data_IF_423274152269
#
_entry.id   IF_423274152269
#
_cell.length_a   1.000
_cell.length_b   1.000
_cell.length_c   1.000
_cell.angle_alpha   90.00
_cell.angle_beta   90.00
_cell.angle_gamma   90.00
#
_symmetry.space_group_name_H-M   'P 1'
#
loop_
_entity.id
_entity.type
_entity.pdbx_description
1 polymer ?
#
# COMPACT_ATOMS: atom_id res chain seq x y z
N UNK A 1 16.55 -61.29 48.89
CA UNK A 1 16.65 -62.53 47.67
C UNK A 1 16.92 -61.80 46.62
N UNK A 2 18.19 -61.64 45.55
CA UNK A 2 18.33 -61.04 44.79
C UNK A 2 18.20 -61.64 43.48
N UNK A 3 17.20 -61.29 42.73
CA UNK A 3 16.86 -61.86 41.49
C UNK A 3 16.95 -60.56 40.27
N UNK A 4 17.85 -60.43 39.44
CA UNK A 4 17.97 -60.05 38.03
C UNK A 4 16.79 -59.07 37.17
N UNK A 5 17.42 -57.93 37.44
CA UNK A 5 17.57 -56.66 36.01
C UNK A 5 17.65 -57.67 34.58
N UNK A 6 16.94 -58.33 33.60
CA UNK A 6 16.96 -58.78 32.30
C UNK A 6 17.37 -57.47 31.08
N UNK A 7 18.70 -57.66 30.79
CA UNK A 7 19.26 -56.76 30.08
C UNK A 7 18.38 -56.27 28.90
N UNK A 8 18.92 -55.04 28.39
CA UNK A 8 18.54 -54.29 27.08
C UNK A 8 18.21 -55.27 26.02
N UNK A 9 17.03 -55.49 25.35
CA UNK A 9 16.98 -55.72 23.90
C UNK A 9 17.08 -54.47 22.99
N UNK A 10 18.51 -54.10 22.36
CA UNK A 10 18.43 -52.85 21.56
C UNK A 10 17.50 -53.37 20.40
N UNK A 11 16.41 -52.71 20.29
CA UNK A 11 15.42 -52.92 18.81
C UNK A 11 16.22 -51.46 18.07
N UNK A 12 17.09 -52.13 17.43
CA UNK A 12 18.17 -52.11 16.26
C UNK A 12 17.20 -51.66 15.00
N UNK A 13 16.12 -50.92 15.12
CA UNK A 13 15.22 -50.67 13.93
C UNK A 13 16.47 -50.19 13.24
N UNK A 14 16.75 -50.67 12.22
CA UNK A 14 17.35 -50.18 10.99
C UNK A 14 16.65 -49.76 10.04
N UNK A 15 16.64 -48.17 9.86
CA UNK A 15 15.57 -47.63 9.38
C UNK A 15 16.32 -47.61 7.59
N UNK A 16 15.29 -47.82 6.98
CA UNK A 16 15.95 -48.83 5.73
C UNK A 16 17.03 -47.52 5.45
N UNK A 17 18.21 -47.81 4.13
CA UNK A 17 18.68 -46.92 3.94
C UNK A 17 17.64 -45.60 2.75
N UNK A 18 17.07 -46.01 1.85
CA UNK A 18 15.94 -45.89 1.34
C UNK A 18 14.88 -44.48 1.59
N UNK A 19 14.46 -44.72 3.35
CA UNK A 19 13.68 -43.95 4.05
C UNK A 19 14.76 -42.60 4.23
N UNK A 20 15.79 -42.99 5.12
CA UNK A 20 16.98 -41.92 4.74
C UNK A 20 17.08 -40.65 3.08
N UNK A 21 17.61 -41.69 2.35
CA UNK A 21 17.34 -41.11 1.09
C UNK A 21 16.48 -40.36 0.65
N UNK A 22 14.86 -40.80 0.73
CA UNK A 22 13.39 -39.93 0.53
C UNK A 22 13.73 -38.76 1.70
N UNK A 23 13.74 -39.29 2.83
CA UNK A 23 13.63 -38.09 3.65
C UNK A 23 14.78 -36.97 3.56
N UNK A 24 15.76 -37.25 3.29
CA UNK A 24 16.64 -35.84 2.71
C UNK A 24 16.29 -35.15 1.96
N UNK A 25 16.07 -36.10 0.76
CA UNK A 25 15.26 -35.40 -0.53
C UNK A 25 14.05 -34.71 -0.21
N UNK A 26 13.21 -35.08 0.64
CA UNK A 26 11.94 -34.27 1.20
C UNK A 26 12.34 -32.98 1.78
N UNK A 27 13.15 -33.08 2.70
CA UNK A 27 14.33 -32.09 3.77
C UNK A 27 14.43 -31.00 2.47
N UNK A 28 15.33 -30.99 1.76
CA UNK A 28 15.55 -30.39 0.28
C UNK A 28 14.26 -29.48 -0.25
N UNK A 29 13.26 -30.38 -0.67
CA UNK A 29 12.49 -29.61 -1.14
C UNK A 29 11.68 -28.47 -0.82
N UNK A 30 11.52 -29.40 0.48
CA UNK A 30 11.35 -28.33 2.18
C UNK A 30 11.64 -27.21 1.97
N UNK A 31 13.05 -27.18 1.85
CA UNK A 31 13.62 -25.57 1.94
C UNK A 31 13.71 -25.07 0.92
N UNK A 32 13.07 -25.65 -0.36
CA UNK A 32 13.11 -24.73 -1.59
C UNK A 32 12.12 -24.15 -1.96
N UNK A 33 10.98 -24.98 -1.16
CA UNK A 33 9.85 -24.42 -1.33
C UNK A 33 9.22 -22.85 -0.14
N UNK A 34 10.20 -22.82 1.06
CA UNK A 34 9.86 -21.76 1.93
C UNK A 34 11.17 -20.85 1.75
N UNK A 35 12.25 -20.88 1.04
CA UNK A 35 13.28 -19.97 0.42
C UNK A 35 12.54 -18.53 -0.57
N UNK A 36 11.56 -19.26 -0.99
CA UNK A 36 10.90 -18.09 -2.04
C UNK A 36 10.61 -16.87 -1.88
N UNK A 37 9.56 -17.15 -0.68
CA UNK A 37 8.75 -15.58 -0.15
C UNK A 37 10.10 -14.77 0.87
N UNK A 38 10.54 -15.35 1.17
CA UNK A 38 11.98 -14.72 1.84
C UNK A 38 12.38 -14.04 0.97
N UNK A 39 13.09 -14.49 0.03
CA UNK A 39 13.59 -14.14 -1.15
C UNK A 39 12.80 -12.84 -1.51
N UNK A 40 11.36 -12.95 -1.85
CA UNK A 40 10.55 -11.55 -2.63
C UNK A 40 10.81 -10.25 -1.22
N UNK A 41 10.61 -10.84 -0.52
CA UNK A 41 10.77 -9.92 0.86
C UNK A 41 11.98 -9.26 0.69
N UNK A 42 12.99 -10.09 1.04
CA UNK A 42 14.42 -9.02 0.95
C UNK A 42 14.76 -8.09 -0.36
N UNK A 43 14.24 -8.81 -1.73
CA UNK A 43 14.13 -7.52 -2.56
C UNK A 43 13.31 -6.81 -2.70
N UNK A 44 11.68 -7.05 -2.14
CA UNK A 44 10.77 -5.94 -1.91
C UNK A 44 11.37 -4.66 -0.96
N UNK A 45 12.25 -4.82 0.25
CA UNK A 45 12.78 -4.21 0.77
C UNK A 45 13.96 -3.18 0.55
N UNK A 46 15.02 -3.91 -0.22
CA UNK A 46 15.84 -3.32 -1.09
C UNK A 46 15.21 -2.54 -2.36
N UNK A 47 14.40 -2.46 -2.98
CA UNK A 47 13.51 -1.69 -3.76
C UNK A 47 13.04 -0.23 -2.57
N UNK A 48 12.50 -0.48 -1.29
CA UNK A 48 11.91 0.32 -0.66
C UNK A 48 12.94 1.53 -0.24
N UNK A 49 14.68 1.15 -0.04
CA UNK A 49 15.55 1.84 -0.19
C UNK A 49 15.80 2.74 -1.07
N UNK A 50 15.23 2.79 -2.34
CA UNK A 50 15.46 3.56 -3.61
C UNK A 50 14.26 4.04 -3.37
N UNK A 51 13.03 4.17 -2.89
CA UNK A 51 11.53 4.58 -2.92
C UNK A 51 11.63 6.05 -1.94
N UNK A 52 11.17 6.86 -2.10
CA UNK A 52 10.86 8.34 -1.09
C UNK A 52 9.23 7.89 -1.09
N UNK A 53 8.88 8.69 0.19
CA UNK A 53 7.51 8.85 -0.09
C UNK A 53 7.20 10.81 0.11
N UNK A 54 6.51 11.15 -0.64
CA UNK A 54 6.63 12.43 -0.82
C UNK A 54 4.93 12.43 -0.09
N UNK A 55 4.72 13.45 0.88
CA UNK A 55 3.43 13.51 1.76
C UNK A 55 3.60 15.18 1.78
N UNK A 56 2.00 15.20 1.95
CA UNK A 56 1.30 16.85 1.92
C UNK A 56 0.30 16.94 2.06
N UNK A 57 -0.57 18.49 1.83
CA UNK A 57 -1.96 17.99 2.36
C UNK A 57 -2.62 18.83 1.08
N UNK A 58 -3.52 18.32 0.36
CA UNK A 58 -4.54 19.12 -0.24
C UNK A 58 -6.11 19.53 0.22
N UNK A 59 -6.09 20.86 0.09
CA UNK A 59 -6.90 21.78 0.60
C UNK A 59 -8.16 22.25 -0.56
N UNK A 60 -9.14 21.99 -0.17
CA UNK A 60 -10.02 22.28 -1.40
C UNK A 60 -11.36 23.19 -0.69
N UNK A 61 -11.39 24.53 -1.01
CA UNK A 61 -12.43 25.35 -0.15
C UNK A 61 -13.82 25.00 -0.27
N UNK A 62 -14.37 24.02 -1.48
CA UNK A 62 -15.36 23.71 -1.23
C UNK A 62 -15.97 22.76 -1.00
N UNK A 63 -17.17 21.94 -1.05
CA UNK A 63 -17.19 20.22 -1.07
C UNK A 63 -16.28 19.57 -2.08
N UNK A 64 -16.31 18.91 -2.04
CA UNK A 64 -15.04 17.90 -2.92
C UNK A 64 -15.92 17.04 -3.10
N UNK A 65 -16.21 17.04 -4.45
CA UNK A 65 -17.55 15.86 -5.10
C UNK A 65 -16.96 15.04 -6.14
N UNK A 66 -16.53 13.83 -6.01
CA UNK A 66 -16.04 12.87 -6.70
C UNK A 66 -14.25 12.57 -5.57
N UNK A 67 -13.90 11.68 -6.70
CA UNK A 67 -12.72 11.47 -6.19
C UNK A 67 -11.78 12.49 -6.34
N UNK A 68 -10.80 12.73 -5.33
CA UNK A 68 -9.48 13.70 -5.07
C UNK A 68 -8.35 12.87 -5.44
N UNK A 69 -7.86 13.22 -6.78
CA UNK A 69 -6.42 12.76 -7.69
C UNK A 69 -5.55 13.00 -7.28
N UNK A 70 -4.28 12.77 -6.34
CA UNK A 70 -3.00 13.75 -6.16
C UNK A 70 -2.45 12.66 -7.13
N UNK A 71 -1.47 13.33 -7.56
CA UNK A 71 -0.28 12.17 -8.43
C UNK A 71 1.03 13.40 -8.97
N UNK A 72 1.91 12.34 -8.96
CA UNK A 72 3.15 12.98 -8.94
C UNK A 72 4.04 12.77 -10.28
N UNK A 73 4.47 13.54 -11.06
CA UNK A 73 5.44 13.25 -12.09
C UNK A 73 6.37 13.74 -12.59
N UNK A 74 7.31 13.21 -13.27
CA UNK A 74 8.29 13.35 -14.11
C UNK A 74 8.36 13.76 -15.32
N UNK A 75 8.90 14.78 -15.60
CA UNK A 75 9.47 15.25 -17.30
C UNK A 75 10.76 15.61 -17.34
N UNK A 76 10.60 14.10 -18.68
CA UNK A 76 12.06 14.24 -19.14
C UNK A 76 12.01 15.10 -20.56
N UNK A 77 12.42 16.01 -20.87
CA UNK A 77 12.47 16.49 -22.08
C UNK A 77 11.17 16.61 -22.97
N UNK A 78 10.31 17.36 -22.40
CA UNK A 78 8.80 17.42 -22.37
C UNK A 78 8.07 15.92 -22.57
N UNK A 79 8.69 14.96 -21.99
CA UNK A 79 7.62 13.69 -21.99
C UNK A 79 7.36 13.55 -20.45
N UNK A 80 6.53 13.53 -20.15
CA UNK A 80 5.70 13.71 -19.01
C UNK A 80 5.04 12.17 -18.47
N UNK A 81 5.31 11.59 -17.31
CA UNK A 81 4.80 10.44 -17.07
C UNK A 81 4.81 10.25 -15.57
N UNK A 82 2.84 10.18 -15.34
CA UNK A 82 2.66 10.02 -13.88
C UNK A 82 4.28 8.46 -13.36
N UNK A 83 4.35 9.24 -12.01
CA UNK A 83 5.06 8.15 -11.05
C UNK A 83 4.73 7.44 -9.93
N UNK A 84 3.59 8.29 -9.26
CA UNK A 84 2.70 7.28 -8.60
C UNK A 84 1.61 8.36 -8.48
N UNK A 85 0.10 7.87 -8.43
CA UNK A 85 -0.73 8.71 -8.00
C UNK A 85 -1.45 7.91 -6.77
N UNK A 86 -2.42 9.09 -6.00
CA UNK A 86 -3.29 8.60 -5.14
C UNK A 86 -4.60 9.11 -4.98
N UNK A 87 -5.99 8.43 -4.63
CA UNK A 87 -7.41 9.06 -4.40
C UNK A 87 -7.42 9.22 -3.03
N UNK A 88 -7.97 9.94 -3.09
CA UNK A 88 -8.92 11.20 -1.53
C UNK A 88 -10.58 10.83 -1.51
N UNK A 89 -10.95 11.09 -0.45
CA UNK A 89 -12.27 10.68 -0.95
C UNK A 89 -13.19 12.50 -0.43
N UNK A 90 -11.90 13.01 0.08
CA UNK A 90 -12.46 14.50 0.56
C UNK A 90 -10.91 15.30 0.54
N UNK A 91 -10.83 16.13 0.98
CA UNK A 91 -9.10 17.40 1.37
C UNK A 91 -8.71 16.12 2.29
N UNK A 92 -7.65 16.41 2.58
CA UNK A 92 -6.60 15.97 3.84
C UNK A 92 -5.09 15.81 3.32
N UNK A 93 -4.47 15.11 3.84
CA UNK A 93 -3.07 14.48 3.73
C UNK A 93 -3.26 13.30 2.71
N UNK A 94 -1.83 13.53 1.85
CA UNK A 94 -1.29 12.77 0.70
C UNK A 94 -0.34 11.95 0.99
N UNK A 95 0.06 10.22 0.36
CA UNK A 95 1.22 10.52 0.60
C UNK A 95 1.58 9.62 -1.10
N UNK A 96 2.78 9.65 -1.40
CA UNK A 96 3.11 9.47 -3.02
C UNK A 96 4.20 8.40 -3.22
N UNK A 97 4.51 7.50 -3.13
CA UNK A 97 5.65 6.68 -3.03
C UNK A 97 6.50 6.44 -4.24
N UNK A 98 7.26 7.19 -4.82
CA UNK A 98 7.97 7.62 -5.99
C UNK A 98 9.20 7.29 -5.65
N UNK A 99 10.73 6.76 -7.15
CA UNK A 99 11.60 6.63 -7.52
C UNK A 99 12.42 7.69 -6.99
N UNK A 100 13.70 7.48 -6.80
CA UNK A 100 14.58 8.81 -7.01
C UNK A 100 14.55 9.61 -8.00
N UNK A 101 14.38 11.22 -7.82
CA UNK A 101 14.32 11.67 -8.92
C UNK A 101 13.65 13.08 -8.59
N UNK A 102 13.28 13.57 -9.42
CA UNK A 102 12.25 15.23 -9.96
C UNK A 102 11.13 15.31 -10.31
N UNK A 103 10.07 15.51 -9.27
CA UNK A 103 8.72 15.57 -9.76
C UNK A 103 7.87 16.01 -9.64
N UNK A 104 6.93 16.65 -10.50
CA UNK A 104 6.02 17.68 -10.35
C UNK A 104 4.58 17.58 -9.49
N UNK A 105 3.88 17.76 -8.46
CA UNK A 105 2.86 17.19 -8.23
C UNK A 105 1.19 18.05 -8.12
N UNK A 106 0.85 17.53 -8.23
CA UNK A 106 -0.65 18.18 -8.77
C UNK A 106 -1.96 17.41 -8.37
N UNK A 107 -3.06 18.00 -7.88
CA UNK A 107 -3.99 17.43 -7.87
C UNK A 107 -5.22 17.66 -8.68
N UNK A 108 -6.51 16.78 -8.84
CA UNK A 108 -7.73 17.54 -9.23
C UNK A 108 -9.08 16.33 -8.71
N UNK A 109 -10.24 17.24 -8.75
CA UNK A 109 -11.39 16.66 -8.61
C UNK A 109 -11.61 15.73 -9.63
N UNK A 110 -11.70 14.61 -9.79
CA UNK A 110 -12.35 13.42 -11.20
C UNK A 110 -13.84 13.08 -11.12
N UNK A 111 -14.33 14.31 -11.74
CA UNK A 111 -16.45 14.01 -11.41
C UNK A 111 -16.43 12.92 -12.17
N UNK A 112 -16.09 12.56 -12.98
CA UNK A 112 -16.75 11.11 -13.67
C UNK A 112 -16.05 10.07 -13.35
N UNK A 113 -14.66 9.73 -12.68
CA UNK A 113 -13.93 9.07 -11.81
C UNK A 113 -13.16 8.14 -12.88
N UNK A 114 -12.90 8.64 -14.21
CA UNK A 114 -12.11 8.14 -15.51
C UNK A 114 -10.75 7.58 -15.04
N UNK A 115 -10.02 8.88 -14.20
CA UNK A 115 -8.70 9.11 -14.28
C UNK A 115 -7.87 9.76 -14.87
N UNK A 116 -8.82 10.66 -15.50
CA UNK A 116 -8.40 11.80 -16.57
C UNK A 116 -8.86 12.98 -16.25
N UNK A 117 -7.93 13.98 -16.51
CA UNK A 117 -8.22 15.24 -16.02
C UNK A 117 -8.44 15.92 -16.96
N UNK A 118 -9.78 16.02 -17.21
CA UNK A 118 -10.77 17.03 -17.77
C UNK A 118 -10.94 18.56 -17.39
N UNK A 119 -11.21 18.96 -19.16
CA UNK A 119 -10.94 20.52 -19.05
C UNK A 119 -11.69 21.30 -17.90
N UNK A 120 -13.07 20.41 -17.22
CA UNK A 120 -14.25 21.15 -16.33
C UNK A 120 -13.71 21.12 -15.24
N UNK A 121 -12.51 20.33 -14.84
CA UNK A 121 -12.35 20.04 -13.48
C UNK A 121 -11.56 20.90 -12.76
N UNK A 122 -11.56 21.05 -11.29
CA UNK A 122 -11.00 22.07 -10.79
C UNK A 122 -9.39 21.21 -10.18
N UNK A 123 -8.40 21.79 -10.81
CA UNK A 123 -7.27 21.27 -10.46
C UNK A 123 -6.09 22.45 -9.86
N UNK A 124 -5.38 21.87 -8.60
CA UNK A 124 -4.31 22.36 -8.51
C UNK A 124 -2.65 22.24 -8.29
N UNK A 125 -1.75 22.91 -8.64
CA UNK A 125 -0.66 22.77 -8.40
C UNK A 125 0.22 22.87 -7.29
N UNK A 126 1.22 21.93 -7.17
CA UNK A 126 2.28 22.58 -5.80
C UNK A 126 3.22 23.71 -6.60
N UNK A 127 3.40 24.78 -5.79
CA UNK A 127 4.13 25.95 -6.06
C UNK A 127 3.67 26.39 -7.42
N UNK A 128 4.62 27.35 -7.96
CA UNK A 128 4.47 27.93 -9.31
C UNK A 128 5.18 27.02 -10.65
N UNK A 129 5.09 26.11 -11.60
CA UNK A 129 5.16 24.44 -10.67
C UNK A 129 6.53 24.37 -9.97
N UNK A 130 6.77 24.06 -8.56
CA UNK A 130 7.85 23.83 -8.22
C UNK A 130 8.70 22.16 -8.51
N UNK A 131 9.41 22.23 -8.34
CA UNK A 131 9.97 20.90 -8.40
C UNK A 131 10.55 20.17 -6.73
N UNK A 132 9.82 18.98 -6.87
CA UNK A 132 9.74 18.19 -5.41
C UNK A 132 10.95 16.80 -5.79
N UNK A 133 12.27 17.68 -5.52
CA UNK A 133 13.45 16.62 -5.34
C UNK A 133 13.27 15.50 -4.37
N UNK A 134 12.98 14.52 -4.38
CA UNK A 134 13.05 12.93 -4.24
C UNK A 134 14.03 12.03 -4.32
N UNK A 135 15.18 11.97 -2.80
CA UNK A 135 15.97 11.30 -2.54
C UNK A 135 15.88 10.08 -3.01
N UNK A 136 16.77 9.12 -2.44
CA UNK A 136 16.52 7.62 -2.29
C UNK A 136 16.19 7.09 -0.94
N UNK A 137 15.28 6.68 -0.77
CA UNK A 137 14.59 6.76 0.84
C UNK A 137 13.96 7.56 1.02
N UNK A 138 13.20 7.61 2.59
CA UNK A 138 12.70 8.65 3.08
C UNK A 138 11.57 9.15 2.93
N UNK A 139 11.36 10.75 3.97
CA UNK A 139 10.16 11.13 3.52
C UNK A 139 10.29 12.30 2.75
N UNK A 140 9.90 13.16 1.88
CA UNK A 140 9.87 14.32 1.56
C UNK A 140 8.29 14.87 2.16
N UNK A 141 8.18 15.79 2.95
CA UNK A 141 7.40 16.86 4.15
C UNK A 141 6.32 18.03 2.92
N UNK A 142 5.57 18.59 3.54
CA UNK A 142 5.74 19.70 3.06
C UNK A 142 4.80 20.54 1.77
N UNK A 143 4.30 19.45 0.99
CA UNK A 143 3.92 19.18 -0.44
C UNK A 143 2.47 19.62 -0.23
N UNK A 144 2.11 20.84 -0.07
CA UNK A 144 0.94 21.42 -0.06
C UNK A 144 -0.02 21.90 -1.23
N UNK A 145 -0.48 21.47 -1.41
CA UNK A 145 -1.73 22.07 -2.96
C UNK A 145 -3.05 22.48 -2.30
N UNK A 146 -3.68 23.84 -3.24
CA UNK A 146 -4.51 24.01 -3.54
C UNK A 146 -5.30 23.93 -4.39
N UNK A 147 -6.50 23.62 -4.40
CA UNK A 147 -7.11 23.09 -5.30
C UNK A 147 -8.49 24.77 -5.58
N UNK A 148 -8.02 25.59 -6.26
CA UNK A 148 -9.15 26.49 -6.44
C UNK A 148 -10.53 26.47 -6.61
N UNK A 149 -11.50 27.90 -6.23
CA UNK A 149 -12.65 27.11 -6.60
C UNK A 149 -12.98 27.51 -8.16
N UNK A 150 -12.34 28.34 -8.37
CA UNK A 150 -12.27 28.79 -10.24
C UNK A 150 -11.14 27.87 -11.12
N UNK A 151 -12.08 26.87 -11.98
CA UNK A 151 -10.26 26.08 -12.69
C UNK A 151 -9.16 27.11 -12.93
N UNK A 152 -8.00 26.76 -12.82
CA UNK A 152 -6.69 27.20 -13.38
C UNK A 152 -5.88 26.41 -13.91
N UNK A 153 -5.31 26.87 -15.35
CA UNK A 153 -4.39 25.79 -15.86
C UNK A 153 -3.66 25.47 -15.12
N UNK A 154 -3.04 24.05 -15.45
CA UNK A 154 -1.77 23.43 -14.23
C UNK A 154 -0.94 23.05 -15.35
N UNK A 155 0.29 22.31 -15.05
CA UNK A 155 1.39 22.37 -16.45
C UNK A 155 0.62 20.38 -17.04
N UNK A 156 0.49 20.12 -15.98
CA UNK A 156 -0.53 18.49 -16.34
C UNK A 156 -1.51 19.16 -17.50
N UNK A 157 -1.50 18.31 -18.62
CA UNK A 157 -2.44 18.57 -19.82
C UNK A 157 -4.11 17.74 -19.37
N UNK A 158 -5.31 18.57 -20.02
CA UNK A 158 -6.24 18.06 -19.83
C UNK A 158 -6.44 17.50 -21.03
N UNK A 159 -7.16 15.86 -20.69
CA UNK A 159 -7.24 14.82 -21.86
C UNK A 159 -6.06 13.95 -21.66
N UNK A 160 -5.01 14.03 -20.70
CA UNK A 160 -3.77 13.12 -20.40
C UNK A 160 -4.02 12.19 -19.27
N UNK A 161 -4.58 11.03 -19.44
CA UNK A 161 -4.72 10.04 -18.42
C UNK A 161 -3.41 9.84 -17.24
N UNK A 162 -4.03 9.70 -16.03
CA UNK A 162 -3.29 8.79 -14.83
C UNK A 162 -2.43 8.19 -14.46
N UNK A 163 -3.82 6.95 -15.10
CA UNK A 163 -3.38 5.83 -15.00
C UNK A 163 -3.56 4.64 -16.29
N UNK A 164 -2.54 3.59 -16.57
CA UNK A 164 -2.43 3.22 -17.74
C UNK A 164 -3.62 2.38 -18.27
N UNK A 165 -3.86 1.65 -17.07
CA UNK A 165 -5.53 0.84 -16.38
C UNK A 165 -5.88 1.09 -15.47
N UNK A 166 -7.87 1.44 -15.69
CA UNK A 166 -8.12 2.15 -14.58
C UNK A 166 -8.48 0.91 -13.80
N UNK A 167 -8.41 0.70 -12.16
CA UNK A 167 -8.92 -0.15 -11.45
C UNK A 167 -10.40 -0.34 -11.50
N UNK A 168 -10.97 -1.55 -10.82
CA UNK A 168 -12.25 -1.81 -10.63
C UNK A 168 -12.82 -0.67 -9.82
N UNK A 169 -12.16 -0.64 -8.89
CA UNK A 169 -12.42 0.16 -7.80
C UNK A 169 -11.67 1.48 -7.21
N UNK A 170 -11.79 2.87 -6.67
CA UNK A 170 -10.98 3.43 -6.73
C UNK A 170 -11.26 3.55 -4.93
N UNK A 171 -9.75 2.78 -4.37
CA UNK A 171 -9.47 3.19 -3.12
C UNK A 171 -8.93 4.49 -2.25
N UNK A 172 -10.05 5.31 -1.34
CA UNK A 172 -9.85 6.16 -1.15
C UNK A 172 -8.23 5.91 -0.05
N UNK A 173 -7.35 6.41 -0.01
CA UNK A 173 -6.22 6.57 1.01
C UNK A 173 -6.60 7.37 2.35
N UNK A 174 -7.07 8.47 2.43
CA UNK A 174 -7.33 9.34 3.38
C UNK A 174 -7.73 8.47 4.69
N UNK A 175 -7.14 9.05 5.50
CA UNK A 175 -7.56 8.45 6.72
C UNK A 175 -8.97 8.59 7.54
N UNK A 176 -9.68 8.09 7.77
CA UNK A 176 -11.31 8.08 8.20
C UNK A 176 -11.94 7.24 7.12
N UNK A 177 -11.26 7.18 5.70
CA UNK A 177 -12.35 6.04 4.84
C UNK A 177 -13.09 4.81 5.67
N UNK A 178 -14.29 5.23 5.69
CA UNK A 178 -15.45 4.15 6.18
C UNK A 178 -15.34 3.06 5.24
N UNK A 179 -14.96 1.74 5.38
CA UNK A 179 -15.12 0.06 4.95
C UNK A 179 -15.67 -0.99 5.92
N UNK A 180 -16.66 -1.81 5.00
CA UNK A 180 -17.03 -3.26 5.75
C UNK A 180 -16.07 -4.12 6.10
N UNK A 181 -15.81 -4.79 7.18
CA UNK A 181 -14.74 -5.84 7.73
C UNK A 181 -14.33 -7.08 5.66
N UNK A 182 -15.36 -6.92 5.21
CA UNK A 182 -15.70 -8.03 3.74
C UNK A 182 -15.05 -7.32 3.02
N UNK A 183 -14.68 -6.01 2.64
CA UNK A 183 -13.56 -5.07 1.61
C UNK A 183 -12.59 -5.93 1.02
N UNK A 184 -12.69 -5.77 0.15
CA UNK A 184 -11.28 -7.03 -0.46
C UNK A 184 -9.89 -7.05 -0.31
N UNK A 185 -9.51 -5.57 0.31
CA UNK A 185 -8.33 -4.79 1.02
C UNK A 185 -8.05 -6.08 2.10
N UNK A 186 -9.18 -6.57 2.64
CA UNK A 186 -9.43 -7.60 4.15
C UNK A 186 -8.67 -8.73 4.09
N UNK A 187 -9.00 -9.48 2.40
CA UNK A 187 -9.03 -10.64 1.81
C UNK A 187 -7.36 -11.25 2.15
N UNK A 188 -7.39 -12.38 2.42
CA UNK A 188 -5.82 -13.29 3.01
C UNK A 188 -5.01 -13.01 1.50
N UNK A 189 -5.16 -12.91 0.31
CA UNK A 189 -4.41 -12.27 -0.46
C UNK A 189 -3.79 -11.33 0.00
N UNK A 190 -4.42 -10.05 0.23
CA UNK A 190 -4.01 -8.46 0.37
C UNK A 190 -3.19 -8.87 1.90
N UNK A 191 -3.73 -9.49 2.62
CA UNK A 191 -2.87 -9.83 3.82
C UNK A 191 -1.23 -10.52 3.49
N UNK A 192 -1.40 -11.59 2.77
CA UNK A 192 -0.16 -12.03 2.72
C UNK A 192 1.02 -10.88 1.59
N UNK A 193 -0.44 -10.32 0.52
CA UNK A 193 0.85 -9.29 0.10
C UNK A 193 1.11 -7.93 0.93
N UNK A 194 0.45 -7.52 1.69
CA UNK A 194 0.81 -6.84 3.08
C UNK A 194 2.50 -7.02 3.78
N UNK A 195 2.74 -8.37 4.41
CA UNK A 195 3.86 -9.16 4.60
C UNK A 195 4.67 -9.23 3.91
N UNK A 196 4.57 -9.91 2.92
CA UNK A 196 5.36 -10.50 1.85
C UNK A 196 6.26 -9.65 0.45
N UNK A 197 5.20 -8.30 0.46
CA UNK A 197 5.41 -7.48 -0.71
C UNK A 197 4.80 -5.90 -0.54
N UNK A 198 5.24 -5.51 0.39
CA UNK A 198 4.37 -4.41 1.62
C UNK A 198 4.47 -3.12 0.47
N UNK A 199 5.63 -3.08 -0.48
CA UNK A 199 5.82 -1.86 -0.60
C UNK A 199 4.44 -1.93 -2.53
N UNK A 200 4.37 -2.83 -2.76
CA UNK A 200 3.42 -3.61 -3.77
C UNK A 200 2.58 -2.79 -3.20
N UNK A 201 1.97 -3.25 -1.87
CA UNK A 201 0.54 -3.07 -1.19
C UNK A 201 0.64 -1.79 -0.99
N UNK A 202 1.36 -1.03 -0.22
CA UNK A 202 1.22 0.32 -0.09
C UNK A 202 0.82 0.92 -1.54
N UNK A 203 1.69 0.53 -2.70
CA UNK A 203 1.32 1.32 -4.17
C UNK A 203 -0.09 1.05 -4.45
N UNK A 204 -0.85 -0.02 -3.70
CA UNK A 204 -2.11 0.18 -4.37
C UNK A 204 -3.51 0.91 -3.40
N UNK A 205 -2.69 0.30 -1.88
CA UNK A 205 -3.97 0.56 -0.60
C UNK A 205 -3.53 1.74 0.08
N UNK A 206 -1.94 2.25 0.10
CA UNK A 206 -1.38 2.78 0.77
C UNK A 206 -1.31 2.25 2.51
N UNK A 207 -0.77 2.95 3.58
CA UNK A 207 -0.77 3.13 4.81
C UNK A 207 -1.63 4.02 5.57
N UNK A 208 -2.64 3.69 5.69
CA UNK A 208 -4.32 4.13 6.12
C UNK A 208 -5.08 3.89 7.06
N UNK A 209 -5.47 4.60 7.95
CA UNK A 209 -6.07 4.26 9.08
C UNK A 209 -7.30 4.69 8.30
N UNK A 210 -8.37 2.57 8.48
CA UNK A 210 -10.07 2.72 7.73
C UNK A 210 -10.49 2.52 8.97
N UNK A 211 -11.93 3.10 8.82
CA UNK A 211 -12.94 2.86 9.77
C UNK A 211 -14.11 2.30 9.74
N UNK A 212 -14.70 1.69 10.50
CA UNK A 212 -15.89 0.99 10.39
C UNK A 212 -17.29 1.54 10.28
N UNK A 213 -17.38 3.03 11.09
CA UNK A 213 -18.03 3.87 10.98
C UNK A 213 -17.95 5.01 10.66
N UNK A 214 -18.74 6.23 10.53
CA UNK A 214 -18.25 7.65 10.56
C UNK A 214 -17.32 7.69 12.30
N UNK A 215 -16.48 9.05 12.15
CA UNK A 215 -16.17 8.86 13.62
C UNK A 215 -17.06 10.34 14.57
N UNK A 216 -16.96 9.42 15.75
CA UNK A 216 -18.33 10.53 16.73
C UNK A 216 -17.41 11.10 17.90
N UNK A 217 -16.72 12.76 17.98
CA UNK A 217 -16.23 12.40 19.17
C UNK A 217 -16.86 11.83 20.35
N UNK A 218 -18.26 11.79 20.54
CA UNK A 218 -18.35 11.34 22.02
C UNK A 218 -18.42 10.04 22.57
N UNK A 219 -18.06 8.89 21.29
CA UNK A 219 -17.57 7.96 21.82
C UNK A 219 -16.12 8.10 21.63
N UNK A 220 -15.63 6.87 22.72
CA UNK A 220 -14.48 6.26 22.76
C UNK A 220 -13.67 5.69 21.39
N UNK A 221 -12.61 5.81 20.91
CA UNK A 221 -12.33 5.55 19.63
C UNK A 221 -11.69 4.40 20.16
N UNK A 222 -11.52 3.44 19.24
CA UNK A 222 -11.04 2.01 19.40
C UNK A 222 -10.07 1.78 17.98
N UNK A 223 -8.82 1.67 18.30
CA UNK A 223 -7.79 1.34 17.74
C UNK A 223 -7.76 -0.31 17.60
N UNK A 224 -8.11 -0.89 16.65
CA UNK A 224 -7.60 -2.56 16.37
C UNK A 224 -6.59 -2.61 14.89
N UNK A 225 -5.41 -3.55 15.45
CA UNK A 225 -4.40 -3.71 14.52
C UNK A 225 -4.85 -5.08 14.43
N UNK A 226 -4.24 -5.27 13.09
CA UNK A 226 -4.40 -7.23 13.12
C UNK A 226 -3.19 -7.70 12.32
N UNK A 227 -2.60 -8.78 13.68
CA UNK A 227 -1.41 -9.37 12.94
C UNK A 227 -1.16 -9.45 11.51
N UNK A 228 0.21 -9.89 11.16
CA UNK A 228 0.49 -9.89 9.78
C UNK A 228 -0.22 -11.34 9.32
N UNK A 229 -0.57 -11.39 7.89
CA UNK A 229 -1.59 -12.82 7.75
C UNK A 229 -2.81 -12.97 7.69
N UNK A 230 -2.95 -12.50 9.27
CA UNK A 230 -4.37 -12.30 9.96
C UNK A 230 -5.70 -11.84 9.19
N UNK A 231 -6.91 -12.03 9.05
CA UNK A 231 -8.14 -11.10 8.89
C UNK A 231 -8.38 -10.40 9.96
N UNK A 232 -9.38 -9.38 10.01
CA UNK A 232 -10.10 -8.82 10.78
C UNK A 232 -11.42 -9.46 10.93
N UNK A 233 -11.38 -10.27 11.86
CA UNK A 233 -12.74 -11.20 12.63
C UNK A 233 -12.03 -12.99 12.79
N UNK A 234 -10.63 -13.31 12.08
CA UNK A 234 -10.39 -14.41 12.11
C UNK A 234 -10.22 -15.08 14.23
N UNK A 235 -10.89 -14.00 14.86
CA UNK A 235 -10.81 -14.37 16.63
C UNK A 235 -9.73 -13.64 16.98
N UNK A 236 -8.42 -12.60 16.49
CA UNK A 236 -7.48 -11.80 15.72
C UNK A 236 -8.60 -10.49 16.92
N UNK A 237 -8.61 -10.00 18.00
CA UNK A 237 -8.92 -8.87 18.43
C UNK A 237 -9.48 -8.09 17.08
N UNK A 238 -10.78 -8.06 17.33
CA UNK A 238 -11.84 -7.68 16.65
C UNK A 238 -12.65 -6.24 18.09
N UNK A 239 -12.53 -4.96 17.71
CA UNK A 239 -13.22 -4.23 18.44
C UNK A 239 -13.45 -2.72 17.42
N UNK A 240 -14.96 -2.60 17.26
CA UNK A 240 -15.76 -2.15 16.39
C UNK A 240 -15.86 -0.73 17.17
N UNK A 241 -15.50 0.01 16.23
CA UNK A 241 -15.97 1.46 16.50
C UNK A 241 -17.11 1.84 16.46
#
# INVERSE_FOLDING_TARGET
>A
MTVFIPASKDLNHKVPTLWKRYGILLIFICFYATGCSLVKLKQDLRQSELLTVIVGYVSVPTVVNGPLVVAAYSNHRGKKAIAHYTILHDRGEFELMVPKGDYYVFAYIDKNSNLIYDEDELAGQYGKPALVAAPAGGVVPNIDIVVPESSRPIDWRTGDKIAVERPQKLYSRLAGAIVDLDDQRFSEEHGSQGFWTPNSFFRTFGGTILFLEKYDPQKIPVFSYTAPVARPGDGSFLLTI
#
